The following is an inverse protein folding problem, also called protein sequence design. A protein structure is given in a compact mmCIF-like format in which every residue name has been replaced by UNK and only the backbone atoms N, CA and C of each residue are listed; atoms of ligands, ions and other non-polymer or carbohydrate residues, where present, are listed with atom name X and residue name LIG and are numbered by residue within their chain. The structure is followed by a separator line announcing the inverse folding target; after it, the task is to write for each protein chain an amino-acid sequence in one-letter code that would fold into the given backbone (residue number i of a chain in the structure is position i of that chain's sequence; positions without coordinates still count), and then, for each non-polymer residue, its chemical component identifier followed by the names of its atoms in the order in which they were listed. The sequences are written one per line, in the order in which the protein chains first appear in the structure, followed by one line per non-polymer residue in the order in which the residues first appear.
data_IF_314497241925
#
_entry.id   IF_314497241925
#
_cell.length_a   1.000
_cell.length_b   1.000
_cell.length_c   1.000
_cell.angle_alpha   90.00
_cell.angle_beta   90.00
_cell.angle_gamma   90.00
#
_symmetry.space_group_name_H-M   'P 1'
#
loop_
_entity.id
_entity.type
_entity.pdbx_description
1 polymer ?
#
# COMPACT_ATOMS: atom_id res chain seq x y z
N UNK A 1 28.83 39.26 -3.99
CA UNK A 1 28.53 37.87 -2.92
C UNK A 1 27.07 37.49 -3.76
N UNK A 2 27.31 36.64 -4.52
CA UNK A 2 25.87 36.20 -5.14
C UNK A 2 25.69 34.53 -4.42
N UNK A 3 24.77 34.45 -3.78
CA UNK A 3 23.97 33.09 -2.88
C UNK A 3 23.38 32.78 -3.83
N UNK A 4 23.94 31.43 -4.03
CA UNK A 4 23.42 29.85 -5.45
C UNK A 4 22.37 29.74 -4.49
N UNK A 5 21.26 29.73 -4.81
CA UNK A 5 20.32 28.91 -4.14
C UNK A 5 20.71 27.50 -4.90
N UNK A 6 21.17 26.55 -4.14
CA UNK A 6 21.28 25.20 -4.95
C UNK A 6 20.20 24.34 -4.72
N UNK A 7 19.33 24.47 -6.19
CA UNK A 7 18.36 23.72 -6.47
C UNK A 7 18.08 22.29 -5.35
N UNK A 8 16.97 21.81 -4.71
CA UNK A 8 16.90 20.62 -3.90
C UNK A 8 16.67 19.51 -5.37
N UNK A 9 17.73 18.32 -5.44
CA UNK A 9 17.39 17.86 -6.64
C UNK A 9 16.06 17.18 -6.75
N UNK A 10 15.63 17.41 -7.91
CA UNK A 10 14.34 16.88 -8.18
C UNK A 10 14.25 15.19 -8.18
N UNK A 11 13.54 14.56 -7.64
CA UNK A 11 13.04 13.38 -7.34
C UNK A 11 13.27 12.70 -8.82
N UNK A 12 14.56 12.08 -8.81
CA UNK A 12 14.56 11.35 -10.00
C UNK A 12 13.67 10.40 -10.99
N UNK A 13 13.55 10.53 -12.15
CA UNK A 13 12.19 9.44 -12.60
C UNK A 13 13.19 8.33 -12.54
N UNK A 14 12.16 7.06 -12.13
CA UNK A 14 12.29 5.83 -12.27
C UNK A 14 12.86 5.20 -13.23
N UNK A 15 14.23 5.17 -13.58
CA UNK A 15 14.99 4.96 -14.45
C UNK A 15 15.67 3.24 -13.83
N UNK A 16 14.80 2.43 -13.83
CA UNK A 16 14.71 0.81 -13.28
C UNK A 16 13.83 0.33 -13.30
N UNK A 17 12.91 -1.05 -13.87
CA UNK A 17 12.37 -2.38 -12.90
C UNK A 17 11.51 -2.04 -12.29
N UNK A 18 10.70 -1.29 -11.77
CA UNK A 18 9.60 -0.97 -10.83
C UNK A 18 8.61 -2.74 -11.02
N UNK A 19 8.98 -3.74 -11.44
CA UNK A 19 8.60 -4.82 -11.56
C UNK A 19 8.51 -5.93 -10.50
N UNK A 20 9.43 -6.04 -9.58
CA UNK A 20 9.76 -6.88 -8.88
C UNK A 20 9.08 -6.55 -7.91
N UNK A 21 8.52 -8.36 -6.92
CA UNK A 21 7.54 -8.89 -5.57
C UNK A 21 8.32 -8.16 -4.64
N UNK A 22 7.91 -7.63 -3.64
CA UNK A 22 7.80 -7.27 -2.57
C UNK A 22 7.40 -8.60 -1.70
N UNK A 23 7.84 -9.11 -0.99
CA UNK A 23 7.89 -10.60 -0.27
C UNK A 23 8.28 -10.63 1.09
N UNK A 24 7.54 -11.03 2.26
CA UNK A 24 7.94 -11.25 3.51
C UNK A 24 7.23 -12.26 3.96
N UNK A 25 7.40 -13.41 5.24
CA UNK A 25 7.54 -14.43 5.68
C UNK A 25 7.27 -13.86 7.47
N UNK A 26 6.01 -14.62 7.65
CA UNK A 26 5.87 -14.19 9.13
C UNK A 26 5.71 -15.86 10.07
N UNK A 27 5.74 -16.09 10.95
CA UNK A 27 5.92 -16.90 11.85
C UNK A 27 4.54 -17.19 12.79
N UNK A 28 3.98 -18.11 13.63
CA UNK A 28 2.62 -18.39 13.80
C UNK A 28 2.51 -17.35 15.06
N UNK A 29 3.64 -16.69 15.30
CA UNK A 29 3.41 -15.88 16.43
C UNK A 29 3.03 -14.26 15.60
N UNK A 30 2.77 -13.61 14.50
CA UNK A 30 3.13 -12.76 13.42
C UNK A 30 3.90 -11.88 13.56
N UNK A 31 5.22 -12.45 13.91
CA UNK A 31 6.53 -12.00 13.93
C UNK A 31 7.35 -12.08 12.25
N UNK A 32 7.89 -10.95 11.67
CA UNK A 32 8.61 -11.47 10.48
C UNK A 32 9.79 -11.89 10.57
N UNK A 33 10.09 -12.91 10.31
CA UNK A 33 11.37 -13.95 9.92
C UNK A 33 11.83 -13.59 8.58
N UNK A 34 11.11 -13.39 7.89
CA UNK A 34 12.19 -12.82 6.28
C UNK A 34 11.47 -11.99 5.05
N UNK A 35 12.43 -11.64 4.39
CA UNK A 35 12.38 -10.26 3.50
C UNK A 35 13.24 -10.79 1.91
N UNK A 36 12.29 -10.17 0.90
CA UNK A 36 13.16 -11.10 -0.18
C UNK A 36 14.33 -9.84 -0.44
N UNK A 37 14.96 -10.42 -1.20
CA UNK A 37 16.34 -9.15 -1.70
C UNK A 37 15.87 -7.28 -1.83
N UNK A 38 14.44 -7.64 -2.52
CA UNK A 38 14.30 -6.26 -3.10
C UNK A 38 13.59 -5.54 -2.05
N UNK A 39 13.73 -5.84 -0.97
CA UNK A 39 12.94 -4.85 -0.12
C UNK A 39 13.62 -3.47 0.59
N UNK A 40 14.77 -4.02 0.88
CA UNK A 40 15.39 -2.77 1.28
C UNK A 40 15.52 -1.78 0.01
N UNK A 41 15.54 -2.13 -0.93
CA UNK A 41 15.75 -1.37 -1.98
C UNK A 41 14.54 -0.54 -2.28
N UNK A 42 13.05 -0.86 -2.18
CA UNK A 42 11.79 -0.86 -2.00
C UNK A 42 11.34 0.34 -1.24
N UNK A 43 12.01 -0.03 0.01
CA UNK A 43 11.79 0.69 1.17
C UNK A 43 12.96 2.01 1.18
N UNK A 44 13.48 2.06 0.64
CA UNK A 44 15.39 3.55 0.37
C UNK A 44 13.89 4.18 -0.81
N UNK A 45 13.59 3.65 -2.01
CA UNK A 45 12.87 4.48 -3.35
C UNK A 45 11.66 5.02 -2.48
N UNK A 46 11.25 4.49 -1.69
CA UNK A 46 9.87 5.05 -0.68
C UNK A 46 10.16 6.08 0.45
N UNK A 47 11.03 6.27 0.70
CA UNK A 47 11.75 7.14 1.93
C UNK A 47 11.05 6.86 3.35
N UNK A 48 11.57 5.21 3.14
CA UNK A 48 10.98 4.83 4.32
C UNK A 48 12.32 3.64 4.46
N UNK A 49 13.53 4.61 5.25
CA UNK A 49 14.04 4.01 5.96
C UNK A 49 14.26 3.02 7.14
N UNK A 50 13.29 3.66 8.16
CA UNK A 50 12.49 2.40 9.21
C UNK A 50 12.12 1.43 8.83
N UNK A 51 11.71 1.10 7.67
CA UNK A 51 11.12 -0.08 7.31
C UNK A 51 12.15 -0.92 6.82
N UNK A 52 13.60 -0.66 6.78
CA UNK A 52 14.91 -1.26 6.11
C UNK A 52 14.28 -3.09 7.34
N UNK A 53 15.09 -3.98 6.37
CA UNK A 53 15.15 -5.30 7.06
C UNK A 53 15.66 -5.64 8.29
N UNK A 54 16.29 -4.87 8.31
CA UNK A 54 17.42 -4.90 9.50
C UNK A 54 16.28 -4.45 11.04
N UNK A 55 15.33 -3.30 10.41
CA UNK A 55 14.50 -2.61 11.42
C UNK A 55 13.12 -3.71 11.99
N UNK A 56 12.67 -4.69 10.94
CA UNK A 56 11.45 -5.15 11.12
C UNK A 56 11.96 -6.47 11.32
N UNK A 57 12.75 -7.22 10.91
CA UNK A 57 12.91 -8.59 11.26
C UNK A 57 12.71 -8.71 12.73
N UNK A 58 12.02 -9.76 13.07
CA UNK A 58 12.02 -9.99 14.83
C UNK A 58 10.65 -9.17 15.36
N UNK A 59 9.99 -8.69 14.31
CA UNK A 59 8.91 -7.67 15.16
C UNK A 59 7.75 -8.17 14.61
N UNK A 60 6.52 -7.40 15.11
CA UNK A 60 5.36 -8.06 14.61
C UNK A 60 4.90 -7.11 13.76
N UNK A 61 4.69 -7.88 12.44
CA UNK A 61 4.25 -7.04 11.12
C UNK A 61 2.80 -5.91 10.89
N UNK A 62 2.00 -5.84 12.44
CA UNK A 62 1.22 -5.21 12.71
C UNK A 62 1.94 -3.53 12.76
N UNK A 63 2.70 -3.56 13.64
CA UNK A 63 3.92 -2.56 13.76
C UNK A 63 3.76 -1.50 12.48
N UNK A 64 3.85 -1.61 11.09
CA UNK A 64 4.05 -1.50 10.28
C UNK A 64 2.97 -1.36 9.37
N UNK A 65 1.97 -1.58 9.62
CA UNK A 65 0.46 -1.33 8.83
C UNK A 65 -0.03 0.02 9.53
N UNK A 66 -0.36 1.13 8.40
CA UNK A 66 -0.86 2.70 8.92
C UNK A 66 -2.35 1.94 9.12
N UNK A 67 -2.93 2.40 9.80
CA UNK A 67 -4.57 2.73 9.62
C UNK A 67 -5.15 1.58 10.07
N UNK A 68 -6.00 1.50 11.37
CA UNK A 68 -6.97 0.42 11.93
C UNK A 68 -7.68 -0.14 10.53
N UNK A 69 -8.52 0.39 9.78
CA UNK A 69 -9.24 -0.32 8.45
C UNK A 69 -8.03 -1.49 7.87
N UNK A 70 -6.94 -0.96 7.42
CA UNK A 70 -5.89 -1.49 6.62
C UNK A 70 -5.25 -3.23 7.38
N UNK A 71 -5.26 -2.47 8.55
CA UNK A 71 -4.71 -3.60 9.99
C UNK A 71 -5.65 -4.59 9.74
N UNK A 72 -7.00 -4.20 9.80
CA UNK A 72 -7.87 -5.31 10.33
C UNK A 72 -8.33 -5.94 9.12
N UNK A 73 -8.22 -5.26 7.41
CA UNK A 73 -8.42 -5.77 6.27
C UNK A 73 -6.83 -6.98 6.09
N UNK A 74 -5.87 -6.98 6.40
CA UNK A 74 -4.94 -7.82 6.20
C UNK A 74 -5.19 -8.80 7.02
N UNK A 75 -5.17 -8.58 8.53
CA UNK A 75 -5.50 -9.99 9.86
C UNK A 75 -6.68 -10.72 9.70
N UNK A 76 -7.63 -9.75 8.45
CA UNK A 76 -8.79 -10.70 7.90
C UNK A 76 -8.46 -11.61 6.78
N UNK A 77 -7.86 -11.45 5.65
CA UNK A 77 -6.98 -12.45 5.04
C UNK A 77 -5.99 -13.57 5.47
N UNK A 78 -4.80 -12.97 6.53
CA UNK A 78 -4.42 -13.91 6.80
C UNK A 78 -5.05 -14.83 8.16
N UNK A 79 -6.13 -14.43 8.71
CA UNK A 79 -6.90 -15.52 9.49
C UNK A 79 -7.63 -16.65 8.49
N UNK A 80 -8.27 -15.49 7.02
CA UNK A 80 -8.43 -16.81 6.28
C UNK A 80 -7.75 -17.77 5.53
N UNK A 81 -6.08 -17.39 5.94
CA UNK A 81 -5.66 -18.08 4.74
C UNK A 81 -5.10 -19.00 5.75
N UNK A 82 -5.02 -18.86 7.12
CA UNK A 82 -4.22 -20.07 8.21
C UNK A 82 -5.96 -20.82 8.51
N UNK A 83 -6.83 -20.61 8.34
CA UNK A 83 -8.04 -21.20 8.46
C UNK A 83 -8.13 -22.52 7.61
N UNK A 84 -8.05 -21.45 6.38
CA UNK A 84 -8.47 -22.80 5.11
C UNK A 84 -7.62 -23.65 4.93
N UNK A 85 -6.18 -23.15 4.80
CA UNK A 85 -5.23 -23.52 4.39
C UNK A 85 -5.04 -23.27 3.01
N UNK A 86 -5.43 -22.09 2.42
CA UNK A 86 -5.60 -22.02 0.88
C UNK A 86 -5.06 -20.49 0.96
N UNK A 87 -4.49 -20.53 -0.32
CA UNK A 87 -3.84 -19.01 -0.77
C UNK A 87 -5.32 -17.73 -0.64
N UNK A 88 -5.11 -17.10 -0.45
CA UNK A 88 -5.75 -15.76 -0.12
C UNK A 88 -5.31 -14.80 -0.96
N UNK A 89 -5.86 -14.04 -2.42
CA UNK A 89 -5.39 -13.24 -3.04
C UNK A 89 -6.49 -11.57 -3.27
N UNK A 90 -5.85 -10.71 -3.28
CA UNK A 90 -6.48 -9.65 -3.16
C UNK A 90 -6.08 -8.22 -4.27
N UNK A 91 -6.55 -8.03 -5.21
CA UNK A 91 -5.93 -6.59 -6.01
C UNK A 91 -5.97 -5.27 -5.29
N UNK A 92 -5.15 -4.04 -5.04
CA UNK A 92 -5.13 -2.91 -4.23
C UNK A 92 -4.27 -1.84 -4.81
N UNK A 93 -4.16 -0.80 -5.09
CA UNK A 93 -3.39 0.34 -4.94
C UNK A 93 -2.89 0.56 -3.98
N UNK A 94 -0.97 0.91 -4.28
CA UNK A 94 -0.46 1.24 -3.46
C UNK A 94 0.04 3.16 -4.20
N UNK A 95 -0.08 3.79 -4.79
CA UNK A 95 0.14 5.04 -5.28
C UNK A 95 1.42 5.43 -4.96
N UNK A 96 2.14 5.96 -5.19
CA UNK A 96 2.85 7.17 -4.89
C UNK A 96 2.10 8.55 -5.23
N UNK A 97 2.81 9.83 -4.74
CA UNK A 97 2.66 11.23 -5.53
C UNK A 97 3.02 11.19 -7.25
N UNK A 98 3.88 10.41 -8.26
CA UNK A 98 3.78 10.27 -9.15
C UNK A 98 3.30 9.08 -9.94
N UNK A 99 2.95 8.28 -9.64
CA UNK A 99 2.71 6.83 -9.85
C UNK A 99 1.51 6.28 -9.57
N UNK A 100 0.23 6.07 -10.26
CA UNK A 100 -0.27 4.84 -9.56
C UNK A 100 -0.06 3.63 -9.85
N UNK A 101 0.13 2.40 -8.84
CA UNK A 101 1.04 1.11 -8.80
C UNK A 101 -0.43 0.60 -8.70
N UNK A 102 -0.99 -0.66 -9.63
CA UNK A 102 -1.85 -1.64 -9.50
C UNK A 102 -1.06 -2.78 -9.01
N UNK A 103 -1.60 -3.31 -7.65
CA UNK A 103 -0.80 -4.38 -6.89
C UNK A 103 -1.87 -5.84 -6.97
N UNK A 104 -1.56 -6.67 -6.97
CA UNK A 104 -1.61 -8.20 -6.22
C UNK A 104 -1.06 -8.64 -5.02
N UNK A 105 -1.83 -8.53 -3.91
CA UNK A 105 -1.43 -9.37 -2.56
C UNK A 105 -1.97 -10.63 -2.89
N UNK A 106 -1.19 -11.24 -2.75
CA UNK A 106 -1.00 -12.76 -2.10
C UNK A 106 -0.82 -13.30 -0.53
N UNK A 107 -1.63 -13.78 -0.14
CA UNK A 107 -1.36 -14.52 1.38
C UNK A 107 -1.62 -16.16 1.16
N UNK A 108 -0.38 -16.14 1.63
CA UNK A 108 0.00 -18.03 1.38
C UNK A 108 0.72 -18.96 2.61
N UNK A 109 -0.48 -19.76 2.86
CA UNK A 109 -0.02 -20.39 4.08
C UNK A 109 1.42 -21.31 3.69
N UNK A 110 2.73 -21.29 4.69
CA UNK A 110 3.91 -22.12 4.68
C UNK A 110 3.44 -23.48 5.55
N UNK A 111 5.04 -24.12 5.66
CA UNK A 111 4.94 -25.08 6.92
C UNK A 111 5.36 -24.47 8.67
N UNK A 112 4.75 -25.43 8.96
CA UNK A 112 4.81 -24.75 10.80
C UNK A 112 4.12 -23.32 10.95
N UNK A 113 2.77 -22.98 10.13
CA UNK A 113 2.31 -22.13 10.56
C UNK A 113 2.66 -20.84 10.21
N UNK A 114 3.66 -20.99 9.23
CA UNK A 114 4.03 -19.14 8.78
C UNK A 114 3.10 -19.47 7.67
N UNK A 115 3.36 -17.99 7.36
CA UNK A 115 2.75 -17.08 6.01
C UNK A 115 3.20 -16.60 5.57
N UNK A 116 3.40 -16.53 4.18
CA UNK A 116 4.08 -16.07 2.98
C UNK A 116 2.95 -14.77 2.38
N UNK A 117 3.42 -13.50 2.67
CA UNK A 117 2.90 -12.05 1.83
C UNK A 117 3.69 -12.02 0.39
N UNK A 118 3.16 -11.86 -0.27
CA UNK A 118 4.14 -11.31 -1.82
C UNK A 118 2.82 -10.41 -2.13
N UNK A 119 3.20 -9.11 -2.45
CA UNK A 119 2.78 -7.97 -3.26
C UNK A 119 3.81 -7.83 -4.50
N UNK A 120 3.14 -8.62 -5.71
CA UNK A 120 2.94 -7.97 -6.62
C UNK A 120 2.64 -7.10 -7.83
N UNK A 121 3.61 -6.27 -8.17
CA UNK A 121 3.10 -4.73 -8.87
C UNK A 121 2.41 -5.23 -10.30
N UNK A 122 1.54 -5.43 -10.76
CA UNK A 122 0.74 -5.67 -11.88
C UNK A 122 0.46 -4.64 -12.97
N UNK A 123 0.92 -3.22 -12.75
CA UNK A 123 0.61 -2.29 -13.93
C UNK A 123 1.23 -1.13 -12.41
N UNK A 124 2.11 -0.40 -12.94
CA UNK A 124 2.10 1.42 -12.85
C UNK A 124 1.82 2.10 -14.30
N UNK A 125 1.72 3.59 -13.76
CA UNK A 125 0.94 4.27 -14.58
C UNK A 125 1.23 5.58 -14.42
N UNK A 126 1.76 6.40 -14.79
CA UNK A 126 2.23 8.10 -13.97
C UNK A 126 0.81 8.51 -13.73
N UNK A 127 1.03 9.56 -12.74
CA UNK A 127 -0.12 10.43 -12.31
C UNK A 127 -0.25 11.56 -13.13
N UNK A 128 -1.07 11.99 -14.04
CA UNK A 128 -1.41 13.34 -14.92
C UNK A 128 -0.83 14.44 -13.95
N UNK A 129 -1.06 14.30 -13.01
CA UNK A 129 -0.42 15.43 -11.76
C UNK A 129 -0.02 14.69 -10.35
N UNK A 130 0.91 15.82 -10.20
CA UNK A 130 1.54 15.72 -8.15
C UNK A 130 0.04 16.33 -7.13
N UNK A 131 -0.46 15.43 -6.74
CA UNK A 131 -1.26 15.45 -5.71
C UNK A 131 -0.57 14.84 -3.95
N UNK A 132 -0.17 15.57 -3.14
CA UNK A 132 0.44 14.70 -1.91
C UNK A 132 -0.76 14.55 -1.10
N UNK A 133 -0.90 13.76 -0.30
CA UNK A 133 -1.99 13.07 0.61
C UNK A 133 -1.83 13.06 1.87
N UNK A 134 -1.86 13.73 3.14
CA UNK A 134 -1.79 13.82 4.45
C UNK A 134 -2.67 13.25 5.40
N UNK A 135 -2.17 12.33 6.27
CA UNK A 135 -3.11 11.91 7.94
C UNK A 135 -2.93 13.54 8.67
N UNK A 136 -4.03 14.21 9.03
CA UNK A 136 -4.15 14.95 9.95
C UNK A 136 -3.99 15.29 11.15
N UNK A 137 -2.84 15.35 12.07
CA UNK A 137 -3.00 15.16 13.20
C UNK A 137 -3.69 15.78 14.33
N UNK A 138 -4.03 16.57 13.86
CA UNK A 138 -5.51 17.32 14.70
C UNK A 138 -6.67 17.26 13.64
N UNK A 139 -7.98 16.86 14.66
CA UNK A 139 -9.37 17.44 13.27
C UNK A 139 -9.04 18.63 12.36
N UNK A 140 -9.14 18.35 11.63
CA UNK A 140 -9.59 19.37 10.29
C UNK A 140 -10.76 20.64 10.71
N UNK A 141 -10.07 22.12 10.99
CA UNK A 141 -11.37 22.42 11.96
C UNK A 141 -12.10 23.28 10.33
N UNK A 142 -13.39 23.30 10.39
CA UNK A 142 -14.36 24.33 9.32
C UNK A 142 -14.27 23.86 8.15
N UNK A 143 -13.78 22.83 7.67
CA UNK A 143 -13.51 21.83 6.39
C UNK A 143 -14.27 20.72 5.58
N UNK A 144 -14.50 20.46 4.80
CA UNK A 144 -15.44 19.77 4.01
C UNK A 144 -14.12 18.27 4.38
N UNK A 145 -14.51 17.54 5.07
CA UNK A 145 -13.29 16.25 5.60
C UNK A 145 -13.59 15.53 4.33
N UNK A 146 -12.09 14.95 3.88
CA UNK A 146 -11.90 14.42 2.35
C UNK A 146 -11.51 12.94 3.15
N UNK A 147 -12.02 12.01 2.17
CA UNK A 147 -11.46 10.23 2.51
C UNK A 147 -10.62 10.07 1.44
N UNK A 148 -9.82 9.32 1.23
CA UNK A 148 -8.97 8.90 0.35
C UNK A 148 -9.30 6.85 0.62
N UNK A 149 -9.54 6.15 -0.41
CA UNK A 149 -9.75 4.91 -0.06
C UNK A 149 -8.44 3.97 0.03
N UNK A 150 -8.54 3.60 1.19
CA UNK A 150 -7.05 2.06 1.32
C UNK A 150 -6.61 1.12 0.22
N UNK A 151 -8.16 1.31 -0.40
CA UNK A 151 -7.78 -0.64 -1.61
C UNK A 151 -7.71 0.09 -3.05
N UNK A 152 -8.14 1.27 -3.01
CA UNK A 152 -8.36 2.49 -4.89
C UNK A 152 -7.34 3.33 -5.02
N UNK A 153 -7.58 4.18 -3.80
CA UNK A 153 -7.04 5.07 -3.73
C UNK A 153 -8.05 6.61 -4.48
N UNK A 154 -8.93 6.47 -4.40
CA UNK A 154 -10.24 7.32 -4.76
C UNK A 154 -10.70 8.04 -4.02
N UNK A 155 -10.29 9.43 -3.78
CA UNK A 155 -10.89 10.38 -2.85
C UNK A 155 -12.52 10.60 -2.86
N UNK A 156 -12.71 10.91 -1.97
CA UNK A 156 -14.16 11.27 -1.52
C UNK A 156 -14.09 12.44 -1.17
N UNK A 157 -14.70 13.62 -2.36
CA UNK A 157 -14.80 15.01 -2.06
C UNK A 157 -16.62 15.30 -2.57
N UNK A 158 -16.90 15.89 -1.90
CA UNK A 158 -18.45 16.72 -1.96
C UNK A 158 -19.31 15.48 -2.00
N UNK A 159 -19.17 14.20 -1.43
CA UNK A 159 -19.72 12.99 -0.87
C UNK A 159 -19.74 11.91 -2.30
N UNK A 160 -18.37 12.26 -3.39
CA UNK A 160 -18.66 11.30 -4.19
C UNK A 160 -17.46 10.88 -4.20
N UNK A 161 -16.76 9.66 -4.42
CA UNK A 161 -16.00 8.62 -4.79
C UNK A 161 -15.45 8.79 -6.09
N UNK A 162 -14.15 9.62 -6.47
CA UNK A 162 -13.62 10.26 -7.84
C UNK A 162 -12.04 9.62 -7.78
N UNK A 163 -11.60 9.48 -8.69
CA UNK A 163 -9.91 9.55 -9.51
C UNK A 163 -9.23 10.78 -8.81
N UNK A 164 -8.12 11.29 -8.51
CA UNK A 164 -7.38 12.35 -8.20
C UNK A 164 -7.29 13.26 -9.23
N UNK A 165 -7.07 13.00 -10.58
CA UNK A 165 -7.29 13.44 -11.69
C UNK A 165 -8.50 13.97 -11.97
N UNK A 166 -9.47 13.04 -11.82
CA UNK A 166 -10.63 14.20 -12.33
C UNK A 166 -11.28 15.20 -10.94
N UNK A 167 -11.09 14.66 -10.09
CA UNK A 167 -10.66 15.72 -9.00
C UNK A 167 -9.98 17.16 -9.51
N UNK A 168 -8.71 17.17 -9.93
CA UNK A 168 -7.96 18.19 -10.53
C UNK A 168 -8.91 19.21 -11.45
N UNK A 169 -9.22 18.26 -12.46
CA UNK A 169 -9.39 18.48 -13.46
C UNK A 169 -11.02 19.43 -13.13
N UNK A 170 -11.35 18.95 -12.20
CA UNK A 170 -13.02 19.48 -11.92
C UNK A 170 -12.90 20.58 -10.82
N UNK A 171 -11.77 21.00 -10.37
CA UNK A 171 -11.14 22.14 -9.87
C UNK A 171 -11.49 22.13 -7.80
N UNK A 172 -11.91 20.83 -7.98
CA UNK A 172 -11.66 20.37 -6.49
C UNK A 172 -10.80 20.48 -5.54
N UNK A 173 -9.76 19.86 -6.12
CA UNK A 173 -8.20 19.79 -5.75
C UNK A 173 -7.24 20.98 -7.05
N UNK A 174 -6.29 21.18 -5.90
CA UNK A 174 -5.42 21.92 -6.50
C UNK A 174 -4.15 21.46 -7.39
N UNK A 175 -3.63 20.93 -8.64
CA UNK A 175 -2.41 20.41 -8.54
C UNK A 175 -1.30 20.93 -8.07
N UNK A 176 -0.24 19.86 -7.60
CA UNK A 176 0.88 20.23 -6.64
C UNK A 176 0.46 20.78 -5.28
N UNK A 177 -0.77 20.32 -5.02
CA UNK A 177 -0.98 20.65 -3.30
C UNK A 177 -1.00 19.72 -2.74
N UNK A 178 -1.12 19.99 -1.36
CA UNK A 178 -1.14 19.12 0.07
C UNK A 178 -2.65 18.31 0.47
N UNK A 179 -3.54 17.69 0.26
CA UNK A 179 -4.65 17.40 0.94
C UNK A 179 -4.46 16.88 2.28
N UNK A 180 -5.11 17.23 3.07
CA UNK A 180 -5.76 16.62 4.36
C UNK A 180 -6.85 15.66 3.93
N UNK A 181 -6.24 14.01 4.09
CA UNK A 181 -7.31 12.96 4.32
C UNK A 181 -7.24 12.25 5.40
N UNK A 182 -8.93 11.85 5.58
CA UNK A 182 -8.99 10.19 6.72
C UNK A 182 -9.12 9.38 5.40
N UNK A 183 -8.33 8.12 6.09
CA UNK A 183 -8.53 6.91 5.18
C UNK A 183 -9.80 5.99 5.44
N UNK A 184 -10.03 5.15 4.36
CA UNK A 184 -11.62 4.61 4.78
C UNK A 184 -11.87 3.68 3.22
N UNK A 185 -12.82 2.31 3.15
CA UNK A 185 -13.10 1.82 2.24
C UNK A 185 -14.51 2.57 1.36
N UNK A 186 -14.12 2.27 0.36
CA UNK A 186 -15.31 2.89 -0.78
C UNK A 186 -16.40 1.68 -1.00
N UNK A 187 -17.05 2.26 -1.48
CA UNK A 187 -18.07 0.72 -1.57
C UNK A 187 -18.05 0.12 -2.78
N UNK A 188 -17.34 0.93 -3.52
CA UNK A 188 -17.09 -0.21 -4.92
C UNK A 188 -16.20 -1.72 -4.15
N UNK A 189 -15.10 -0.95 -3.50
CA UNK A 189 -14.14 -1.69 -2.49
C UNK A 189 -14.64 -2.93 -1.85
N UNK A 190 -15.72 -2.01 -1.12
CA UNK A 190 -15.88 -2.89 -0.01
C UNK A 190 -17.00 -3.92 -0.28
N UNK A 191 -17.61 -4.37 -1.52
CA UNK A 191 -18.27 -5.21 -2.01
C UNK A 191 -17.14 -6.48 -2.71
N UNK A 192 -15.88 -5.76 -2.84
CA UNK A 192 -15.01 -6.81 -3.58
C UNK A 192 -14.68 -7.67 -2.59
N UNK A 193 -14.12 -6.91 -1.29
CA UNK A 193 -13.66 -7.68 -0.24
C UNK A 193 -14.43 -8.86 0.70
N UNK A 194 -15.91 -8.67 0.17
CA UNK A 194 -17.01 -9.99 0.35
C UNK A 194 -16.55 -11.17 -0.67
N UNK A 195 -16.01 -10.75 -1.28
CA UNK A 195 -15.34 -11.64 -2.70
C UNK A 195 -14.09 -12.06 -3.19
N UNK A 196 -13.35 -12.27 -1.73
CA UNK A 196 -11.90 -12.87 -1.89
C UNK A 196 -12.00 -13.93 -1.97
N UNK A 197 -11.39 -14.46 -3.05
CA UNK A 197 -10.96 -15.67 -4.08
C UNK A 197 -9.86 -16.38 -2.92
N UNK A 198 -10.26 -17.52 -2.84
CA UNK A 198 -9.26 -18.63 -2.37
C UNK A 198 -8.65 -19.51 -3.91
N UNK A 199 -7.79 -20.07 -3.73
CA UNK A 199 -7.18 -21.49 -4.10
C UNK A 199 -6.19 -22.04 -3.69
N UNK A 200 -6.47 -23.75 -3.75
CA UNK A 200 -5.68 -24.44 -2.92
C UNK A 200 -3.73 -23.60 -3.10
N UNK A 201 -3.08 -24.06 -2.02
CA UNK A 201 -1.70 -23.50 -2.44
C UNK A 201 -1.07 -24.79 -2.52
N UNK A 202 -0.17 -24.58 -3.70
CA UNK A 202 0.62 -25.58 -4.61
C UNK A 202 1.35 -26.55 -3.68
N UNK A 203 1.48 -27.51 -3.85
CA UNK A 203 2.05 -28.38 -3.05
C UNK A 203 3.42 -29.00 -3.49
N UNK A 204 3.84 -28.28 -4.10
CA UNK A 204 5.53 -28.49 -4.72
C UNK A 204 6.17 -28.05 -4.16
N UNK A 205 6.92 -27.99 -2.92
CA UNK A 205 7.92 -27.72 -2.11
C UNK A 205 8.48 -28.88 -1.35
N UNK A 206 8.33 -30.30 -1.53
CA UNK A 206 8.56 -31.45 -1.19
C UNK A 206 9.65 -32.14 -2.26
N UNK A 207 11.19 -31.99 -2.22
CA UNK A 207 11.76 -32.65 -2.78
C UNK A 207 13.25 -32.38 -2.31
#
# INVERSE_FOLDING_TARGET
MSNKLSALPEPSPLQGNATQDIEYIIDEHDLMTWVNEAWDDFALCNDAPNLLSAQVLGRDWREFVQGDTNRMYMEAMLSAARILGKRIGQSYRCDSPSDKRYVKLTVEPQEKGHIKFRHHTTKVVPQKYIVNFVVPKTPVKGGKVAFRCSMCNRVKLQGQWMEVEDAVDSKLIAAGSTVSVYYAICPSCHSKVKRISSTPANPECCG
#
